data_IF_006309372394
#
_entry.id   IF_006309372394
#
_cell.length_a   1.000
_cell.length_b   1.000
_cell.length_c   1.000
_cell.angle_alpha   90.00
_cell.angle_beta   90.00
_cell.angle_gamma   90.00
#
_symmetry.space_group_name_H-M   'P 1'
#
loop_
_entity.id
_entity.type
_entity.pdbx_description
1 polymer ?
#
# COMPACT_ATOMS: atom_id res chain seq x y z
N UNK A 1 7.60 9.01 -9.68
CA UNK A 1 9.25 9.17 -8.92
C UNK A 1 8.94 8.36 -8.04
N UNK A 2 10.14 7.50 -8.29
CA UNK A 2 10.65 6.68 -7.21
C UNK A 2 11.40 7.04 -6.10
N UNK A 3 10.56 7.23 -4.41
CA UNK A 3 11.54 7.67 -3.43
C UNK A 3 12.08 6.62 -2.67
N UNK A 4 13.19 7.36 -2.24
CA UNK A 4 14.10 6.10 -0.83
C UNK A 4 13.99 6.08 0.13
N UNK A 5 13.52 7.18 0.74
CA UNK A 5 13.21 7.16 2.09
C UNK A 5 11.89 8.52 2.73
N UNK A 6 11.19 8.09 3.87
CA UNK A 6 10.26 8.31 3.86
C UNK A 6 10.31 10.24 4.34
N UNK A 7 12.03 10.31 4.47
CA UNK A 7 11.49 12.67 4.72
C UNK A 7 11.46 12.72 3.52
N UNK A 8 11.79 12.10 2.18
CA UNK A 8 11.95 12.64 1.10
C UNK A 8 10.67 12.63 0.47
N UNK A 9 10.25 11.88 0.56
CA UNK A 9 8.70 11.59 0.50
C UNK A 9 7.53 12.13 0.83
N UNK A 10 7.82 12.45 2.48
CA UNK A 10 6.83 13.89 2.90
C UNK A 10 7.17 15.09 2.28
N UNK A 11 8.47 15.19 1.53
CA UNK A 11 9.30 16.44 1.31
C UNK A 11 8.12 17.07 0.15
N UNK A 12 8.03 16.30 -0.64
CA UNK A 12 7.21 16.40 -2.24
C UNK A 12 6.19 16.22 -2.36
N UNK A 13 5.16 16.04 -1.26
CA UNK A 13 4.04 15.61 -0.99
C UNK A 13 3.55 17.15 -1.10
N UNK A 14 2.67 17.82 -1.45
CA UNK A 14 1.19 18.85 -1.11
C UNK A 14 1.00 19.06 0.34
N UNK A 15 1.27 19.86 0.42
CA UNK A 15 0.58 19.93 2.19
C UNK A 15 -1.10 19.63 2.34
N UNK A 16 -1.52 18.94 3.37
CA UNK A 16 -2.97 18.73 3.20
C UNK A 16 -3.31 17.09 2.05
N UNK A 17 -2.37 16.56 1.81
CA UNK A 17 -3.21 15.93 0.89
C UNK A 17 -3.38 14.24 1.48
N UNK A 18 -4.33 13.36 0.77
CA UNK A 18 -4.04 11.56 0.83
C UNK A 18 -3.27 10.83 0.46
N UNK A 19 -2.82 10.15 1.24
CA UNK A 19 -1.51 9.36 0.53
C UNK A 19 -2.31 7.47 0.24
N UNK A 20 -2.16 6.53 -0.47
CA UNK A 20 -3.00 5.54 -0.60
C UNK A 20 -1.94 4.79 -0.64
N UNK A 21 -1.82 3.77 0.52
CA UNK A 21 -0.43 2.10 0.61
C UNK A 21 -1.48 1.27 -0.16
N UNK A 22 -0.64 0.32 -1.14
CA UNK A 22 -0.37 -1.20 -1.79
C UNK A 22 -0.24 -2.00 -0.72
N UNK A 23 -1.23 -3.13 -0.40
CA UNK A 23 0.06 -4.40 -0.31
C UNK A 23 -0.55 -5.15 -1.49
N UNK A 24 0.55 -5.67 -2.63
CA UNK A 24 0.31 -6.16 -3.39
C UNK A 24 0.64 -7.78 -3.50
N UNK A 25 -0.11 -7.94 -3.30
CA UNK A 25 -0.61 -9.85 -3.21
C UNK A 25 -0.65 -10.68 -4.42
N UNK A 26 -0.50 -12.06 -4.73
CA UNK A 26 -0.38 -12.37 -5.58
C UNK A 26 -2.09 -12.26 -6.59
N UNK A 27 -3.12 -12.42 -5.50
CA UNK A 27 -4.63 -12.53 -6.47
C UNK A 27 -5.32 -11.13 -6.32
N UNK A 28 -4.90 -10.43 -5.36
CA UNK A 28 -5.85 -9.17 -4.52
C UNK A 28 -4.30 -7.83 -4.81
N UNK A 29 -4.69 -6.61 -4.19
CA UNK A 29 -4.41 -5.39 -3.86
C UNK A 29 -4.82 -4.78 -2.54
N UNK A 30 -4.34 -5.12 -1.89
CA UNK A 30 -4.84 -4.01 -0.36
C UNK A 30 -4.80 -2.55 -0.63
N UNK A 31 -6.11 -2.05 -0.38
CA UNK A 31 -5.96 -0.45 -0.51
C UNK A 31 -5.97 -0.05 0.97
N UNK A 32 -5.18 1.19 1.30
CA UNK A 32 -5.73 1.86 2.47
C UNK A 32 -5.40 3.44 2.00
N UNK A 33 -5.58 4.30 3.30
CA UNK A 33 -5.66 5.75 2.46
C UNK A 33 -5.62 6.38 4.35
N UNK A 34 -4.17 7.44 4.17
CA UNK A 34 -4.59 8.31 5.16
C UNK A 34 -5.63 9.33 5.24
N UNK A 35 -5.77 9.57 6.15
CA UNK A 35 -6.27 11.19 6.30
C UNK A 35 -5.37 12.28 6.17
N UNK A 36 -5.89 13.68 5.87
CA UNK A 36 -4.90 14.83 5.22
C UNK A 36 -3.98 15.28 6.40
N UNK A 37 -3.83 14.85 7.48
CA UNK A 37 -2.70 15.36 8.61
C UNK A 37 -1.71 14.08 8.34
N UNK A 38 -1.94 13.25 7.54
CA UNK A 38 -0.57 12.16 8.07
C UNK A 38 -0.98 11.17 9.45
N UNK A 39 -1.79 11.17 10.01
CA UNK A 39 -2.09 10.52 11.58
C UNK A 39 -2.47 9.28 11.71
N UNK A 40 -3.72 9.08 10.72
CA UNK A 40 -4.79 7.68 10.61
C UNK A 40 -4.24 7.52 9.48
N UNK A 41 -3.88 6.20 9.31
CA UNK A 41 -4.50 5.16 8.14
C UNK A 41 -5.78 4.31 8.07
N UNK A 42 -6.28 4.60 7.12
CA UNK A 42 -8.02 3.59 7.27
C UNK A 42 -7.85 2.72 6.18
N UNK A 43 -8.15 1.08 5.86
CA UNK A 43 -8.35 0.16 5.23
C UNK A 43 -9.45 0.59 4.14
N UNK A 44 -9.18 1.10 3.06
CA UNK A 44 -10.28 1.08 1.91
C UNK A 44 -11.02 -0.08 1.40
N UNK A 45 -10.47 -1.01 0.60
CA UNK A 45 -11.59 -2.16 -0.63
C UNK A 45 -10.11 -2.91 -0.92
N UNK A 46 -10.40 -3.71 -1.68
CA UNK A 46 -9.19 -4.37 -2.54
C UNK A 46 -9.25 -4.46 -3.61
N UNK A 47 -8.23 -4.38 -4.79
CA UNK A 47 -8.35 -4.78 -6.30
C UNK A 47 -8.20 -6.48 -6.86
N UNK A 48 -9.04 -6.95 -7.33
CA UNK A 48 -8.92 -8.19 -7.45
C UNK A 48 -7.90 -8.38 -8.79
N UNK A 49 -6.51 -8.69 -9.14
CA UNK A 49 -5.75 -8.96 -9.80
C UNK A 49 -6.06 -9.55 -10.89
N UNK A 50 -6.33 -9.26 -11.87
CA UNK A 50 -6.81 -10.17 -13.43
C UNK A 50 -4.89 -9.64 -14.24
N UNK A 51 -5.08 -8.35 -15.08
CA UNK A 51 -3.85 -8.27 -15.98
C UNK A 51 -3.88 -7.01 -15.08
N UNK A 52 -2.02 -6.42 -15.40
CA UNK A 52 -1.27 -5.42 -15.00
C UNK A 52 -2.45 -3.80 -15.92
N UNK A 53 -3.25 -4.03 -16.95
CA UNK A 53 -3.28 -2.99 -17.22
C UNK A 53 -4.51 -2.70 -16.52
N UNK A 54 -5.93 -3.46 -16.46
CA UNK A 54 -7.12 -3.52 -15.50
C UNK A 54 -6.62 -3.33 -14.56
N UNK A 55 -5.69 -3.71 -13.70
CA UNK A 55 -5.18 -3.68 -12.29
C UNK A 55 -4.93 -2.40 -11.85
N UNK A 56 -4.06 -1.60 -12.98
CA UNK A 56 -3.70 -0.07 -13.30
C UNK A 56 -5.26 1.12 -13.75
N UNK A 57 -5.74 0.62 -14.19
CA UNK A 57 -7.07 1.07 -14.55
C UNK A 57 -8.01 1.57 -13.19
N UNK A 58 -8.03 0.28 -12.36
CA UNK A 58 -9.05 0.48 -11.26
C UNK A 58 -8.16 1.19 -10.03
N UNK A 59 -6.55 0.93 -9.71
CA UNK A 59 -5.94 1.94 -9.59
C UNK A 59 -5.43 2.99 -9.31
N UNK A 60 -5.98 3.70 -10.74
CA UNK A 60 -5.73 5.35 -11.45
C UNK A 60 -7.46 5.50 -11.00
N UNK A 61 -7.97 4.83 -11.08
CA UNK A 61 -9.46 5.30 -10.78
C UNK A 61 -9.59 6.16 -9.44
N UNK A 62 -9.05 5.28 -8.01
CA UNK A 62 -9.59 5.31 -7.09
C UNK A 62 -7.97 6.37 -6.40
N UNK A 63 -7.15 6.61 -7.27
CA UNK A 63 -5.90 7.80 -7.15
C UNK A 63 -6.57 9.20 -7.92
N UNK A 64 -7.42 8.82 -8.26
CA UNK A 64 -8.39 10.44 -9.11
C UNK A 64 -9.52 10.87 -8.51
N UNK A 65 -10.14 9.41 -8.06
CA UNK A 65 -11.25 9.73 -6.81
C UNK A 65 -11.12 10.57 -5.86
N UNK A 66 -9.83 9.88 -5.09
CA UNK A 66 -9.58 10.26 -3.91
C UNK A 66 -8.61 11.57 -3.65
N UNK A 67 -8.48 11.80 -4.42
CA UNK A 67 -7.39 12.97 -4.86
C UNK A 67 -5.82 12.80 -4.68
N UNK A 68 -5.20 11.28 -4.32
CA UNK A 68 -4.31 10.63 -4.31
C UNK A 68 -3.05 11.55 -4.11
N UNK A 69 -2.17 11.93 -4.03
CA UNK A 69 -1.09 12.62 -4.15
C UNK A 69 0.15 11.88 -3.94
N UNK A 70 0.40 11.26 -3.31
CA UNK A 70 1.68 9.44 -3.09
C UNK A 70 0.89 8.54 -3.12
N UNK A 71 1.66 7.75 -3.85
CA UNK A 71 1.84 6.28 -2.99
C UNK A 71 2.93 5.43 -2.07
N UNK A 72 2.32 4.53 -1.27
CA UNK A 72 3.20 3.85 -0.42
C UNK A 72 3.05 2.17 -0.66
N UNK A 73 3.58 1.74 -1.21
CA UNK A 73 3.64 0.34 -1.67
C UNK A 73 4.45 -0.70 -0.34
N UNK A 74 3.82 -1.68 0.14
CA UNK A 74 4.84 -2.36 1.15
C UNK A 74 5.98 -3.02 0.16
N UNK A 75 6.81 -3.45 1.19
CA UNK A 75 7.73 -4.18 0.41
C UNK A 75 8.14 -5.22 1.07
N UNK A 76 7.82 -6.57 1.21
CA UNK A 76 7.66 -7.44 1.74
C UNK A 76 9.62 -8.54 1.81
N UNK A 77 10.04 -7.29 2.70
CA UNK A 77 11.65 -7.91 2.87
C UNK A 77 11.35 -9.24 4.04
N UNK A 78 12.50 -10.19 3.87
CA UNK A 78 12.39 -11.24 4.63
C UNK A 78 13.57 -10.39 6.14
N UNK A 79 13.27 -11.78 6.99
CA UNK A 79 13.54 -10.89 8.64
C UNK A 79 14.64 -10.57 8.58
N UNK A 80 15.62 -11.04 7.82
CA UNK A 80 17.25 -10.40 8.22
C UNK A 80 17.42 -9.05 6.97
N UNK A 81 16.20 -8.72 6.59
CA UNK A 81 16.03 -7.49 5.69
C UNK A 81 16.54 -7.33 4.15
N UNK A 82 17.10 -8.71 3.86
CA UNK A 82 17.64 -9.23 2.37
C UNK A 82 16.26 -9.20 1.51
N UNK A 83 16.25 -8.74 0.04
CA UNK A 83 15.62 -8.88 -0.72
C UNK A 83 14.88 -9.89 -1.37
N UNK A 84 13.63 -10.46 -1.34
CA UNK A 84 13.47 -11.99 -2.32
C UNK A 84 13.33 -11.57 -3.87
N UNK A 85 12.54 -12.87 -4.34
CA UNK A 85 11.97 -12.66 -5.64
C UNK A 85 10.74 -11.84 -5.51
N UNK A 86 9.65 -11.75 -4.33
CA UNK A 86 8.68 -10.97 -4.18
C UNK A 86 9.07 -9.40 -4.11
N UNK A 87 10.33 -9.40 -3.54
CA UNK A 87 10.20 -7.58 -3.70
C UNK A 87 10.88 -7.12 -5.13
N UNK A 88 11.16 -8.40 -6.24
CA UNK A 88 11.46 -7.85 -7.59
C UNK A 88 9.96 -7.75 -8.00
N UNK A 89 8.90 -8.32 -7.83
CA UNK A 89 7.64 -8.47 -8.87
C UNK A 89 6.85 -6.92 -8.31
N UNK A 90 7.18 -6.67 -6.64
CA UNK A 90 6.43 -5.26 -6.63
C UNK A 90 7.43 -3.89 -6.33
N UNK A 91 8.33 -4.30 -7.00
CA UNK A 91 9.19 -3.00 -7.58
C UNK A 91 9.46 -2.67 -9.02
N UNK A 92 8.81 -4.27 -9.93
CA UNK A 92 8.65 -4.03 -11.20
C UNK A 92 7.19 -3.19 -10.86
N UNK A 93 6.27 -3.74 -10.14
CA UNK A 93 4.85 -3.38 -10.36
C UNK A 93 4.76 -1.59 -9.92
N UNK A 94 5.48 -1.12 -8.77
CA UNK A 94 5.51 0.34 -9.24
C UNK A 94 5.97 1.31 -9.79
N UNK A 95 7.38 0.43 -10.74
CA UNK A 95 7.68 0.80 -12.11
C UNK A 95 7.15 1.01 -12.79
N UNK A 96 6.49 -0.17 -13.43
CA UNK A 96 5.60 0.22 -14.20
C UNK A 96 4.13 1.28 -14.21
N UNK A 97 3.78 1.59 -12.69
CA UNK A 97 2.77 2.59 -12.70
C UNK A 97 3.40 3.76 -13.20
N UNK A 98 4.58 4.19 -13.05
CA UNK A 98 5.23 5.34 -13.38
C UNK A 98 5.88 5.52 -14.80
N UNK A 99 5.31 4.29 -15.79
CA UNK A 99 5.19 4.39 -16.97
C UNK A 99 4.15 5.02 -17.36
N UNK A 100 3.21 5.05 -16.76
CA UNK A 100 2.64 6.01 -16.88
C UNK A 100 0.97 6.59 -16.25
N UNK A 101 1.36 6.80 -14.88
CA UNK A 101 1.21 7.76 -14.10
C UNK A 101 2.38 8.66 -13.22
N UNK A 102 2.22 9.67 -13.61
CA UNK A 102 3.71 10.56 -12.59
C UNK A 102 3.19 10.62 -11.34
N UNK A 103 3.36 9.98 -10.05
CA UNK A 103 3.37 10.02 -8.78
C UNK A 103 4.10 9.95 -7.90
N UNK A 104 4.22 10.10 -6.81
CA UNK A 104 5.77 9.77 -5.45
C UNK A 104 5.24 8.47 -5.24
N UNK A 105 6.60 7.60 -5.17
CA UNK A 105 6.58 6.28 -4.48
C UNK A 105 7.51 5.73 -4.12
N UNK A 106 6.78 5.52 -2.57
CA UNK A 106 7.72 5.39 -1.82
C UNK A 106 7.54 3.39 -1.32
N UNK A 107 8.63 2.82 -1.37
CA UNK A 107 8.49 1.79 -1.11
C UNK A 107 8.85 1.22 0.32
N UNK A 108 7.88 0.46 1.41
CA UNK A 108 7.91 0.57 2.63
C UNK A 108 8.20 -0.51 3.26
N UNK A 109 9.11 -1.08 4.10
CA UNK A 109 9.28 -2.14 4.78
C UNK A 109 7.98 -2.55 5.71
N UNK A 110 7.62 -3.56 5.15
CA UNK A 110 6.85 -4.62 6.05
C UNK A 110 6.56 -5.10 7.21
N UNK A 111 7.88 -5.15 7.54
CA UNK A 111 8.40 -6.57 8.53
C UNK A 111 8.03 -6.39 9.48
N UNK A 112 7.20 -4.72 10.24
CA UNK A 112 7.24 -4.68 11.73
C UNK A 112 5.52 -4.86 11.41
N UNK A 113 4.71 -5.07 10.35
CA UNK A 113 3.47 -5.24 10.65
C UNK A 113 3.15 -6.39 11.48
N UNK A 114 2.23 -5.87 12.48
CA UNK A 114 2.06 -6.93 13.76
C UNK A 114 1.11 -7.77 12.99
N UNK A 115 1.62 -9.48 13.73
CA UNK A 115 0.58 -10.71 13.25
C UNK A 115 -0.82 -10.11 14.12
N UNK A 116 -0.22 -9.95 15.05
CA UNK A 116 -1.42 -9.23 16.26
C UNK A 116 -1.89 -8.57 15.48
N UNK A 117 -1.99 -7.39 15.24
CA UNK A 117 -3.22 -6.56 13.76
C UNK A 117 -3.65 -7.58 13.02
N UNK A 118 -3.73 -8.56 12.24
CA UNK A 118 -4.15 -9.54 11.32
C UNK A 118 -4.88 -10.30 11.95
N UNK A 119 -4.47 -11.30 13.26
CA UNK A 119 -4.89 -12.07 13.86
C UNK A 119 -6.35 -12.37 13.92
N UNK A 120 -6.99 -11.18 14.89
CA UNK A 120 -8.18 -10.92 15.09
C UNK A 120 -9.15 -10.94 13.95
N UNK A 121 -8.84 -10.36 12.98
CA UNK A 121 -9.47 -9.91 11.43
C UNK A 121 -9.99 -11.46 10.98
N UNK A 122 -8.54 -12.49 10.58
CA UNK A 122 -8.65 -14.22 10.44
C UNK A 122 -9.66 -14.93 11.22
N UNK A 123 -9.86 -14.22 12.74
CA UNK A 123 -11.13 -15.24 13.49
C UNK A 123 -12.71 -14.62 13.25
N UNK A 124 -12.56 -13.57 12.55
CA UNK A 124 -14.03 -13.08 12.13
C UNK A 124 -14.96 -14.05 11.56
N UNK A 125 -16.21 -14.09 11.71
CA UNK A 125 -17.23 -15.25 11.31
C UNK A 125 -17.89 -14.56 10.19
N UNK A 126 -17.09 -14.50 9.05
CA UNK A 126 -17.37 -14.03 7.35
C UNK A 126 -16.66 -14.99 6.85
N UNK A 127 -17.41 -14.84 5.72
CA UNK A 127 -16.96 -15.99 4.62
C UNK A 127 -16.00 -15.86 4.34
N UNK A 128 -15.08 -16.94 3.60
CA UNK A 128 -13.96 -16.96 3.39
C UNK A 128 -13.14 -15.82 2.61
N UNK A 129 -14.15 -15.53 1.26
CA UNK A 129 -13.59 -14.91 0.37
C UNK A 129 -13.20 -13.13 0.81
N UNK A 130 -14.82 -13.09 1.95
CA UNK A 130 -14.91 -11.76 2.22
C UNK A 130 -14.01 -11.21 3.56
N UNK A 131 -13.42 -12.11 4.36
CA UNK A 131 -12.02 -12.10 5.20
C UNK A 131 -10.41 -12.30 4.02
N UNK A 132 -10.35 -12.71 3.30
CA UNK A 132 -9.39 -12.40 2.27
C UNK A 132 -9.39 -10.53 2.04
N UNK A 133 -10.31 -10.37 1.61
CA UNK A 133 -10.72 -8.79 1.25
C UNK A 133 -10.18 -7.99 2.22
N UNK A 134 -11.09 -8.15 3.52
CA UNK A 134 -10.68 -7.41 4.69
C UNK A 134 -9.37 -7.64 5.03
N UNK A 135 -8.59 -8.59 5.15
CA UNK A 135 -7.06 -8.85 5.11
C UNK A 135 -6.48 -8.12 4.90
N UNK A 136 -6.47 -8.03 3.49
CA UNK A 136 -5.56 -7.51 2.69
C UNK A 136 -5.36 -5.52 2.66
N UNK A 137 -7.19 -5.14 2.71
CA UNK A 137 -7.21 -3.83 3.15
C UNK A 137 -6.42 -3.60 4.55
N UNK A 138 -6.61 -4.61 5.42
CA UNK A 138 -5.91 -3.92 6.72
C UNK A 138 -4.79 -4.00 6.77
N UNK A 139 -3.92 -5.23 5.87
CA UNK A 139 -2.58 -5.20 5.79
C UNK A 139 -2.32 -3.86 5.08
N UNK A 140 -2.54 -3.62 3.97
CA UNK A 140 -2.60 -1.79 3.23
C UNK A 140 -2.51 -0.95 4.31
N UNK A 141 -3.71 -1.29 5.41
CA UNK A 141 -3.41 0.41 6.25
C UNK A 141 -2.16 -0.03 7.78
N UNK A 142 -2.14 -1.36 7.70
CA UNK A 142 -0.93 -1.74 8.69
C UNK A 142 0.26 -1.02 8.18
N UNK A 143 0.37 -1.32 7.13
CA UNK A 143 1.51 -0.84 6.04
C UNK A 143 1.73 0.57 6.11
N UNK A 144 0.43 1.70 5.73
CA UNK A 144 0.58 2.96 5.64
C UNK A 144 1.06 3.70 7.15
N UNK A 145 0.08 2.85 8.34
CA UNK A 145 0.30 3.21 9.59
C UNK A 145 1.31 3.40 9.57
N UNK A 146 2.18 2.10 10.14
CA UNK A 146 4.12 2.14 9.64
C UNK A 146 4.73 3.27 9.39
N UNK A 147 4.46 3.96 8.20
CA UNK A 147 4.62 4.83 7.63
C UNK A 147 3.99 6.09 8.37
N UNK A 148 3.57 6.87 8.86
CA UNK A 148 2.56 7.70 9.38
C UNK A 148 3.51 7.52 10.74
N UNK A 149 3.31 6.43 11.52
CA UNK A 149 4.02 6.98 12.85
C UNK A 149 5.40 6.86 12.60
N UNK A 150 6.41 6.19 11.88
CA UNK A 150 7.52 6.56 11.67
C UNK A 150 8.38 8.48 10.95
N UNK A 151 7.09 9.25 10.55
CA UNK A 151 6.66 10.26 9.50
C UNK A 151 8.40 11.03 10.98
N UNK A 152 8.75 11.58 10.17
CA UNK A 152 9.93 12.68 10.68
C UNK A 152 9.14 14.06 11.76
#
# INVERSE_FOLDING_TARGET
MLIETSEQFFSVLPQYCRILALDVGEKTIGLAISDVMHTVATPLHTIARKQFTKDLDALLKVIKEREIAGLVIGLPLNMDGTEGKKCQSVRQFGRNILKTHTIPILFWDERLSTEAAMRKLRESDISADARLEKVDAVAAAVILQGLLDAKP
#
